data_IF_362404416158
#
_entry.id   IF_362404416158
#
_cell.length_a   1.000
_cell.length_b   1.000
_cell.length_c   1.000
_cell.angle_alpha   90.00
_cell.angle_beta   90.00
_cell.angle_gamma   90.00
#
_symmetry.space_group_name_H-M   'P 1'
#
loop_
_entity.id
_entity.type
_entity.pdbx_description
1 polymer ?
#
# COMPACT_ATOMS: atom_id res chain seq x y z
N UNK A 1 -23.75 18.00 -29.10
CA UNK A 1 -22.49 16.98 -29.93
C UNK A 1 -21.17 16.70 -29.13
N UNK A 2 -21.75 15.45 -29.04
CA UNK A 2 -20.32 15.13 -27.44
C UNK A 2 -20.01 14.06 -28.71
N UNK A 3 -18.48 14.58 -28.84
CA UNK A 3 -17.40 14.31 -29.65
C UNK A 3 -16.82 12.36 -29.11
N UNK A 4 -17.60 11.26 -29.67
CA UNK A 4 -17.37 10.23 -28.57
C UNK A 4 -15.83 10.08 -29.30
N UNK A 5 -14.02 10.14 -28.83
CA UNK A 5 -13.29 10.15 -29.14
C UNK A 5 -12.79 8.52 -28.96
N UNK A 6 -13.58 7.64 -29.23
CA UNK A 6 -12.25 6.40 -28.93
C UNK A 6 -11.45 5.98 -29.43
N UNK A 7 -10.70 6.96 -28.27
CA UNK A 7 -9.02 6.54 -28.14
C UNK A 7 -8.56 5.01 -27.91
N UNK A 8 -8.01 4.20 -29.03
CA UNK A 8 -7.29 2.72 -28.55
C UNK A 8 -6.66 3.07 -27.46
N UNK A 9 -7.34 2.76 -26.65
CA UNK A 9 -6.42 1.93 -24.97
C UNK A 9 -6.46 0.75 -25.33
N UNK A 10 -4.45 1.00 -24.87
CA UNK A 10 -3.94 -0.98 -25.13
C UNK A 10 -3.73 -0.93 -23.97
N UNK A 11 -3.77 -2.13 -23.40
CA UNK A 11 -3.61 -2.80 -22.26
C UNK A 11 -2.30 -3.31 -22.01
N UNK A 12 -1.04 -3.15 -21.32
CA UNK A 12 0.35 -3.41 -21.82
C UNK A 12 0.52 -4.09 -20.13
N UNK A 13 1.83 -5.14 -19.95
CA UNK A 13 1.86 -5.66 -18.75
C UNK A 13 3.31 -5.10 -18.92
N UNK A 14 2.94 -4.51 -17.72
CA UNK A 14 4.58 -4.14 -17.01
C UNK A 14 5.85 -5.25 -16.67
N UNK A 15 6.55 -5.60 -17.66
CA UNK A 15 7.93 -6.51 -17.27
C UNK A 15 8.71 -5.93 -16.28
N UNK A 16 8.45 -6.62 -15.00
CA UNK A 16 9.56 -6.54 -13.78
C UNK A 16 8.95 -4.98 -13.40
N UNK A 17 8.08 -4.21 -13.67
CA UNK A 17 7.43 -2.81 -13.55
C UNK A 17 8.16 -1.69 -14.25
N UNK A 18 8.90 -2.04 -15.19
CA UNK A 18 9.35 -1.71 -16.71
C UNK A 18 8.65 -1.07 -17.96
N UNK A 19 8.53 0.03 -18.55
CA UNK A 19 7.68 -0.30 -19.41
C UNK A 19 8.77 0.77 -20.23
N UNK A 20 8.52 0.26 -22.00
CA UNK A 20 9.49 0.26 -22.45
C UNK A 20 8.84 1.15 -24.16
N UNK A 21 9.00 2.55 -24.14
CA UNK A 21 9.15 3.37 -25.56
C UNK A 21 9.85 3.06 -26.26
N UNK A 22 9.81 1.87 -27.70
CA UNK A 22 10.71 1.93 -28.65
C UNK A 22 10.17 2.21 -29.85
N UNK A 23 11.28 3.47 -30.40
CA UNK A 23 11.38 4.26 -31.66
C UNK A 23 12.71 3.67 -32.44
N UNK A 24 11.99 3.71 -34.12
CA UNK A 24 13.29 3.46 -35.11
C UNK A 24 14.04 4.67 -35.23
N UNK A 25 15.01 4.21 -35.33
CA UNK A 25 16.08 5.43 -35.52
C UNK A 25 15.91 5.52 -36.94
N UNK A 26 16.21 7.17 -37.30
CA UNK A 26 16.21 7.76 -38.41
C UNK A 26 17.05 6.93 -39.35
N UNK A 27 17.53 7.17 -40.62
CA UNK A 27 18.43 6.34 -41.73
C UNK A 27 18.68 7.91 -42.29
N UNK A 28 19.80 7.35 -42.70
CA UNK A 28 20.87 8.55 -43.75
C UNK A 28 20.90 9.76 -42.81
N UNK A 29 20.77 9.67 -41.71
CA UNK A 29 20.95 10.71 -40.92
C UNK A 29 22.15 10.58 -40.16
N UNK A 30 22.91 12.17 -39.94
CA UNK A 30 24.62 12.05 -39.37
C UNK A 30 24.40 12.63 -38.14
N UNK A 31 23.70 13.64 -37.77
CA UNK A 31 22.86 14.01 -36.36
C UNK A 31 21.77 14.18 -36.18
N UNK A 32 21.22 13.85 -35.21
CA UNK A 32 19.95 13.75 -34.37
C UNK A 32 19.87 13.87 -32.56
N UNK A 33 19.13 14.37 -32.22
CA UNK A 33 18.63 13.97 -31.26
C UNK A 33 16.44 13.32 -30.79
N UNK A 34 16.92 12.07 -30.07
CA UNK A 34 15.67 11.86 -29.69
C UNK A 34 15.32 11.96 -27.99
N UNK A 35 14.53 12.55 -27.28
CA UNK A 35 14.03 13.10 -26.56
C UNK A 35 12.52 12.51 -25.55
N UNK A 36 12.50 11.99 -24.74
CA UNK A 36 11.40 11.56 -24.28
C UNK A 36 10.95 12.69 -23.09
N UNK A 37 9.93 13.30 -23.09
CA UNK A 37 9.29 14.00 -21.88
C UNK A 37 7.86 13.68 -21.09
N UNK A 38 7.60 14.13 -20.27
CA UNK A 38 6.79 13.94 -19.40
C UNK A 38 5.70 14.97 -18.87
N UNK A 39 4.57 14.91 -18.94
CA UNK A 39 3.61 16.18 -18.82
C UNK A 39 3.25 17.06 -19.68
N UNK A 40 2.50 17.58 -19.16
CA UNK A 40 1.79 19.29 -19.88
C UNK A 40 3.11 19.88 -20.38
N UNK A 41 3.82 19.83 -19.02
CA UNK A 41 5.29 21.09 -19.25
C UNK A 41 6.19 20.28 -19.91
N UNK A 42 6.06 18.90 -20.60
CA UNK A 42 7.79 18.83 -21.57
C UNK A 42 8.39 18.03 -20.56
N UNK A 43 8.98 17.99 -19.21
CA UNK A 43 9.65 17.47 -18.59
C UNK A 43 10.85 16.67 -19.07
N UNK A 44 11.79 17.20 -19.56
CA UNK A 44 12.99 16.20 -20.23
C UNK A 44 13.27 14.66 -18.71
N UNK A 45 13.12 13.61 -19.27
CA UNK A 45 13.49 12.71 -18.58
C UNK A 45 14.50 11.79 -19.06
N UNK A 46 14.57 11.77 -20.54
CA UNK A 46 16.03 11.25 -21.07
C UNK A 46 15.76 11.21 -22.54
N UNK A 47 17.21 11.39 -23.29
CA UNK A 47 17.59 11.61 -24.67
C UNK A 47 18.62 10.95 -24.99
N UNK A 48 18.83 10.71 -26.59
CA UNK A 48 19.86 10.32 -26.92
C UNK A 48 19.88 11.17 -28.07
N UNK A 49 21.51 11.79 -28.05
CA UNK A 49 22.02 12.28 -29.25
C UNK A 49 22.82 11.64 -30.07
N UNK A 50 23.00 11.52 -31.45
CA UNK A 50 23.82 11.10 -31.94
C UNK A 50 24.36 12.57 -32.66
N UNK A 51 25.67 12.41 -32.77
CA UNK A 51 26.38 13.33 -33.42
C UNK A 51 28.01 12.78 -33.74
N UNK A 52 28.32 13.14 -35.36
CA UNK A 52 29.29 12.26 -36.01
C UNK A 52 29.68 11.05 -35.48
N UNK A 53 28.59 10.02 -35.63
CA UNK A 53 28.51 8.17 -35.37
C UNK A 53 28.76 8.22 -34.50
N UNK A 54 29.14 9.12 -33.06
CA UNK A 54 28.84 8.89 -31.51
C UNK A 54 27.77 8.98 -31.19
N UNK A 55 27.55 8.31 -29.99
CA UNK A 55 25.46 8.15 -29.43
C UNK A 55 25.81 8.37 -28.15
N UNK A 56 25.52 9.57 -27.34
CA UNK A 56 25.38 10.44 -26.00
C UNK A 56 24.20 10.05 -25.46
N UNK A 57 23.49 9.15 -24.59
CA UNK A 57 22.74 8.83 -23.98
C UNK A 57 22.84 9.50 -23.07
N UNK A 58 21.59 10.61 -22.70
CA UNK A 58 21.20 11.56 -21.50
C UNK A 58 20.22 10.63 -20.88
N UNK A 59 20.32 10.85 -19.25
CA UNK A 59 19.07 10.81 -18.45
C UNK A 59 18.97 12.08 -17.33
N UNK A 60 18.08 12.57 -17.51
CA UNK A 60 17.83 13.74 -16.03
C UNK A 60 17.10 13.06 -14.57
N UNK A 61 16.74 11.88 -14.70
CA UNK A 61 16.03 11.43 -14.11
C UNK A 61 16.40 9.87 -13.69
N UNK A 62 16.65 8.98 -12.43
CA UNK A 62 17.28 8.13 -12.23
C UNK A 62 16.24 6.88 -12.79
N UNK A 63 14.85 7.11 -12.78
CA UNK A 63 14.04 6.14 -13.09
C UNK A 63 14.00 5.63 -14.70
N UNK A 64 14.68 6.54 -15.80
CA UNK A 64 14.60 6.37 -17.06
C UNK A 64 15.78 5.96 -17.41
N UNK A 65 15.92 5.10 -18.26
CA UNK A 65 17.00 4.73 -18.94
C UNK A 65 17.54 4.60 -20.73
N UNK A 66 18.32 5.20 -21.31
CA UNK A 66 18.34 4.90 -22.82
C UNK A 66 19.35 3.73 -23.46
N UNK A 67 18.34 2.83 -24.10
CA UNK A 67 19.27 1.68 -24.92
C UNK A 67 18.89 1.78 -26.52
N UNK A 68 20.20 2.15 -26.97
CA UNK A 68 20.14 2.32 -28.39
C UNK A 68 21.01 1.02 -29.29
N UNK A 69 20.19 0.92 -30.59
CA UNK A 69 20.55 -0.09 -31.40
C UNK A 69 20.38 -0.07 -32.46
N UNK A 70 21.56 -0.50 -33.65
CA UNK A 70 21.43 0.26 -35.32
C UNK A 70 20.27 0.26 -35.14
N UNK A 71 19.21 -0.55 -35.41
CA UNK A 71 17.91 -0.24 -35.91
C UNK A 71 16.50 0.96 -34.98
N UNK A 72 16.70 0.83 -33.95
CA UNK A 72 15.69 1.35 -33.20
C UNK A 72 16.66 2.06 -31.58
N UNK A 73 15.82 3.16 -30.93
CA UNK A 73 16.33 3.36 -29.83
C UNK A 73 14.80 3.17 -28.91
N UNK A 74 15.30 2.59 -27.70
CA UNK A 74 14.12 2.01 -26.54
C UNK A 74 14.79 2.76 -25.23
N UNK A 75 13.70 3.76 -24.82
CA UNK A 75 13.40 4.69 -23.82
C UNK A 75 13.17 3.54 -22.50
N UNK A 76 13.39 3.03 -21.55
CA UNK A 76 13.30 2.23 -20.37
C UNK A 76 13.01 3.26 -19.12
N UNK A 77 11.89 2.84 -18.65
CA UNK A 77 11.32 3.85 -17.59
C UNK A 77 11.15 2.52 -16.74
N UNK A 78 12.30 2.41 -15.64
CA UNK A 78 12.08 1.67 -14.42
C UNK A 78 11.52 1.89 -13.00
N UNK A 79 10.70 0.73 -12.27
CA UNK A 79 10.13 1.17 -11.20
C UNK A 79 9.10 2.32 -11.06
N UNK A 80 8.26 1.44 -11.93
CA UNK A 80 7.05 2.21 -11.99
C UNK A 80 6.30 2.47 -10.93
N UNK A 81 5.91 3.47 -10.46
CA UNK A 81 5.25 4.24 -9.28
C UNK A 81 3.91 4.75 -9.63
N UNK A 82 2.82 5.01 -9.10
CA UNK A 82 0.91 5.97 -9.20
C UNK A 82 2.07 7.32 -10.02
N UNK A 83 3.05 7.73 -9.05
CA UNK A 83 3.34 8.95 -9.28
C UNK A 83 4.11 9.31 -10.71
N UNK A 84 3.80 8.12 -11.08
CA UNK A 84 4.40 8.38 -12.37
C UNK A 84 3.48 8.38 -13.93
N UNK A 85 2.71 8.16 -13.61
CA UNK A 85 1.15 8.12 -14.18
C UNK A 85 0.69 9.34 -14.94
N UNK A 86 1.15 9.65 -15.93
CA UNK A 86 1.28 10.95 -16.77
C UNK A 86 1.30 10.79 -18.23
N UNK A 87 0.94 11.90 -19.37
CA UNK A 87 1.30 11.76 -20.44
C UNK A 87 2.58 11.85 -20.73
N UNK A 88 2.90 10.91 -22.17
CA UNK A 88 4.60 11.34 -21.99
C UNK A 88 4.15 11.43 -23.59
N UNK A 89 5.55 12.24 -24.54
CA UNK A 89 5.52 12.73 -25.60
C UNK A 89 6.85 12.53 -25.75
N UNK A 90 7.29 11.84 -26.86
CA UNK A 90 7.99 11.65 -27.63
C UNK A 90 8.59 12.95 -28.81
N UNK A 91 9.96 13.26 -29.01
CA UNK A 91 10.25 13.85 -30.04
C UNK A 91 11.47 13.72 -30.40
N UNK A 92 11.70 13.90 -31.69
CA UNK A 92 12.76 13.53 -32.46
C UNK A 92 13.31 14.72 -33.30
N UNK A 93 14.62 15.18 -33.57
CA UNK A 93 14.70 16.57 -33.82
C UNK A 93 16.38 15.77 -34.90
N UNK A 94 15.99 16.51 -36.12
CA UNK A 94 17.47 16.01 -37.21
C UNK A 94 17.72 17.22 -37.71
N UNK A 95 19.41 17.34 -37.39
CA UNK A 95 20.66 18.47 -37.42
C UNK A 95 20.83 18.48 -38.79
N UNK A 96 21.34 17.01 -39.27
CA UNK A 96 22.05 16.88 -40.30
C UNK A 96 21.61 15.56 -40.69
N UNK A 97 21.59 15.48 -42.21
CA UNK A 97 21.82 16.57 -43.13
C UNK A 97 20.54 17.80 -42.91
N UNK A 98 21.11 18.79 -42.80
CA UNK A 98 19.65 19.89 -43.30
C UNK A 98 18.41 19.40 -44.17
N UNK A 99 17.34 20.60 -44.33
CA UNK A 99 16.55 20.99 -43.35
C UNK A 99 17.16 20.68 -41.36
N UNK A 100 16.51 21.74 -40.60
CA UNK A 100 16.18 21.26 -39.57
C UNK A 100 14.89 21.00 -39.15
N UNK A 101 14.65 19.38 -38.99
CA UNK A 101 13.74 18.60 -38.71
C UNK A 101 12.85 18.30 -37.47
N UNK A 102 12.08 19.02 -36.94
CA UNK A 102 10.78 18.35 -35.65
C UNK A 102 10.08 17.34 -35.96
N UNK A 103 10.18 16.80 -35.27
CA UNK A 103 9.03 15.58 -35.25
C UNK A 103 8.72 14.86 -33.72
N UNK A 104 7.44 15.47 -33.13
CA UNK A 104 7.00 15.26 -32.15
C UNK A 104 6.28 14.03 -32.35
N UNK A 105 5.71 13.01 -32.12
CA UNK A 105 4.84 12.10 -31.63
C UNK A 105 4.09 12.22 -30.92
N UNK A 106 2.33 11.59 -31.51
CA UNK A 106 1.23 11.99 -30.55
C UNK A 106 1.33 11.39 -29.02
N UNK A 107 0.88 12.15 -28.55
CA UNK A 107 1.16 11.90 -26.61
C UNK A 107 0.56 10.58 -26.18
N UNK A 108 1.36 9.87 -25.09
CA UNK A 108 1.01 8.79 -25.19
C UNK A 108 0.37 8.73 -23.43
N UNK A 109 -0.26 8.32 -22.84
CA UNK A 109 -1.32 8.42 -21.91
C UNK A 109 -0.63 7.10 -20.97
N UNK A 110 0.15 6.86 -20.22
CA UNK A 110 0.60 6.14 -19.09
C UNK A 110 -0.30 5.79 -17.83
N UNK A 111 -1.26 5.08 -17.95
CA UNK A 111 -1.91 4.55 -16.90
C UNK A 111 -1.30 3.39 -15.67
N UNK A 112 -0.56 3.39 -15.17
CA UNK A 112 0.38 2.52 -13.97
C UNK A 112 -1.17 1.73 -12.80
N UNK A 113 -1.45 0.53 -13.16
CA UNK A 113 -2.10 -0.12 -11.88
C UNK A 113 -1.56 -0.16 -11.41
N UNK A 114 -1.96 0.59 -10.08
CA UNK A 114 -1.22 -0.26 -8.75
C UNK A 114 -1.62 -1.66 -8.46
N UNK A 115 -0.61 -2.39 -8.21
CA UNK A 115 -0.80 -3.51 -7.71
C UNK A 115 -1.54 -3.53 -6.30
N UNK A 116 -2.40 -3.63 -6.26
CA UNK A 116 -2.70 -3.66 -5.02
C UNK A 116 -2.49 -4.40 -3.75
N UNK A 117 -0.88 -4.31 -3.80
CA UNK A 117 0.37 -4.77 -2.54
C UNK A 117 -1.08 -5.00 -1.20
N UNK A 118 -1.59 -6.38 -0.97
CA UNK A 118 -2.10 -6.53 -0.02
C UNK A 118 -2.12 -6.41 1.00
N UNK A 119 -2.59 -5.01 1.63
CA UNK A 119 -2.02 -4.32 2.65
C UNK A 119 -2.77 -4.74 3.80
N UNK A 120 -3.26 -5.94 3.56
CA UNK A 120 -4.40 -6.58 5.23
C UNK A 120 -3.57 -7.45 5.17
N UNK A 121 -2.52 -8.37 4.66
CA UNK A 121 -1.81 -9.66 5.03
C UNK A 121 -0.85 -9.10 6.65
N UNK A 122 -0.40 -8.19 6.58
CA UNK A 122 0.19 -7.50 8.08
C UNK A 122 -0.66 -6.87 9.09
N UNK A 123 -1.49 -6.04 8.85
CA UNK A 123 -2.42 -5.65 9.56
C UNK A 123 -3.53 -6.99 10.19
N UNK A 124 -4.31 -7.55 9.10
CA UNK A 124 -5.37 -8.55 9.44
C UNK A 124 -4.73 -9.54 10.08
N UNK A 125 -3.10 -9.94 10.06
CA UNK A 125 -2.61 -11.18 10.77
C UNK A 125 -2.38 -10.38 12.30
N UNK A 126 -2.33 -8.79 12.61
CA UNK A 126 -2.87 -8.11 13.79
C UNK A 126 -3.61 -8.65 14.26
N UNK A 127 -4.73 -8.06 13.09
CA UNK A 127 -6.09 -8.35 14.28
C UNK A 127 -6.46 -9.66 14.58
N UNK A 128 -5.88 -10.78 13.60
CA UNK A 128 -6.13 -12.40 13.82
C UNK A 128 -5.80 -12.11 14.94
N UNK A 129 -4.90 -12.15 15.33
CA UNK A 129 -3.57 -12.36 16.34
C UNK A 129 -4.25 -11.81 17.98
N UNK A 130 -4.98 -10.86 18.01
CA UNK A 130 -5.48 -10.05 18.77
C UNK A 130 -6.99 -10.68 18.78
N UNK A 131 -7.82 -11.17 17.69
CA UNK A 131 -9.22 -11.76 18.41
C UNK A 131 -8.86 -13.28 19.17
N UNK A 132 -7.83 -13.88 18.66
CA UNK A 132 -7.53 -15.40 19.34
C UNK A 132 -7.03 -14.62 20.62
N UNK A 133 -6.50 -14.15 21.06
CA UNK A 133 -6.08 -14.00 21.97
C UNK A 133 -7.08 -13.40 23.48
N UNK A 134 -7.64 -12.38 22.77
CA UNK A 134 -9.34 -12.11 23.71
C UNK A 134 -10.11 -13.29 23.79
N UNK A 135 -10.27 -14.16 22.23
CA UNK A 135 -11.18 -15.40 22.51
C UNK A 135 -10.91 -16.15 23.93
N UNK A 136 -9.19 -16.45 24.24
CA UNK A 136 -8.63 -17.48 24.84
C UNK A 136 -8.80 -16.75 26.32
N UNK A 137 -8.57 -15.50 26.43
CA UNK A 137 -9.14 -14.83 27.46
C UNK A 137 -10.57 -14.92 28.46
N UNK A 138 -11.39 -14.40 27.56
CA UNK A 138 -12.87 -14.45 28.28
C UNK A 138 -13.13 -16.19 28.28
N UNK A 139 -12.81 -16.99 27.64
CA UNK A 139 -12.83 -18.54 27.65
C UNK A 139 -12.41 -18.69 29.45
N UNK A 140 -10.93 -18.46 29.34
CA UNK A 140 -10.43 -18.58 31.14
C UNK A 140 -11.48 -17.81 32.11
N UNK A 141 -12.11 -16.49 31.67
CA UNK A 141 -12.48 -15.89 32.47
C UNK A 141 -13.78 -16.70 32.76
N UNK A 142 -14.51 -17.39 31.90
CA UNK A 142 -15.57 -18.14 32.35
C UNK A 142 -15.43 -19.00 33.23
N UNK A 143 -14.39 -20.08 32.78
CA UNK A 143 -13.95 -21.29 33.71
C UNK A 143 -13.05 -20.59 35.18
N UNK A 144 -12.51 -19.44 35.02
CA UNK A 144 -12.58 -19.27 36.37
C UNK A 144 -13.68 -18.77 37.37
N UNK A 145 -14.61 -18.05 36.61
CA UNK A 145 -15.90 -17.71 37.38
C UNK A 145 -16.81 -18.88 37.66
N UNK A 146 -16.89 -19.84 36.51
CA UNK A 146 -17.58 -20.97 37.08
C UNK A 146 -17.08 -21.75 38.64
N UNK A 147 -15.83 -21.97 38.31
CA UNK A 147 -15.21 -23.09 39.63
C UNK A 147 -15.45 -22.21 40.88
N UNK A 148 -15.16 -20.54 40.82
CA UNK A 148 -15.55 -19.96 41.90
C UNK A 148 -16.76 -19.65 42.32
N UNK A 149 -17.63 -20.02 41.52
CA UNK A 149 -19.18 -20.22 41.85
C UNK A 149 -19.63 -21.75 42.61
N UNK A 150 -18.54 -22.56 42.16
CA UNK A 150 -18.25 -23.80 42.72
C UNK A 150 -18.26 -24.03 43.99
N UNK A 151 -17.50 -23.41 43.92
CA UNK A 151 -16.51 -23.43 44.85
C UNK A 151 -17.36 -22.41 46.36
N UNK A 152 -18.65 -21.12 46.34
CA UNK A 152 -18.94 -20.61 46.89
C UNK A 152 -20.49 -21.55 47.45
N UNK A 153 -20.75 -22.11 46.46
CA UNK A 153 -22.06 -23.24 46.90
C UNK A 153 -21.32 -24.20 47.47
N UNK A 154 -20.24 -24.35 47.82
CA UNK A 154 -19.67 -25.68 48.43
C UNK A 154 -19.68 -25.22 50.26
N UNK A 155 -19.11 -23.71 50.15
CA UNK A 155 -18.90 -22.88 51.67
C UNK A 155 -20.35 -22.49 52.29
N UNK A 156 -21.40 -22.62 51.97
CA UNK A 156 -22.59 -22.16 52.34
C UNK A 156 -23.30 -23.26 52.84
N UNK A 157 -23.08 -24.83 53.26
CA UNK A 157 -23.78 -25.71 53.83
C UNK A 157 -23.23 -25.98 55.01
N UNK A 158 -22.33 -25.80 55.63
CA UNK A 158 -21.53 -25.99 57.07
C UNK A 158 -21.30 -25.04 57.80
N UNK A 159 -22.45 -24.09 58.48
CA UNK A 159 -22.61 -24.00 60.19
C UNK A 159 -23.95 -23.36 60.36
N UNK A 160 -24.91 -24.00 60.73
CA UNK A 160 -25.90 -23.69 61.43
C UNK A 160 -25.10 -23.35 63.06
N UNK A 161 -24.86 -22.41 63.29
CA UNK A 161 -24.12 -21.72 64.49
C UNK A 161 -25.34 -21.74 65.79
N UNK A 162 -25.52 -22.35 66.39
CA UNK A 162 -26.44 -22.96 67.58
C UNK A 162 -25.95 -21.90 68.34
N UNK A 163 -26.62 -20.52 68.54
CA UNK A 163 -26.86 -19.83 69.29
C UNK A 163 -28.34 -19.71 70.50
N UNK A 164 -28.20 -20.71 70.80
CA UNK A 164 -29.02 -21.14 72.29
C UNK A 164 -28.60 -20.23 73.39
N UNK A 165 -28.82 -18.95 73.35
CA UNK A 165 -29.09 -18.31 74.54
C UNK A 165 -29.93 -18.61 75.16
N UNK A 166 -29.61 -19.16 76.29
CA UNK A 166 -30.93 -19.50 77.78
C UNK A 166 -30.72 -18.13 78.46
N UNK A 167 -32.20 -17.31 78.82
CA UNK A 167 -32.34 -16.47 79.52
C UNK A 167 -32.41 -16.57 81.07
N UNK A 168 -31.50 -16.20 81.82
CA UNK A 168 -31.35 -16.29 82.92
C UNK A 168 -32.60 -15.76 83.92
N UNK A 169 -33.18 -16.26 84.55
CA UNK A 169 -34.23 -15.84 85.11
C UNK A 169 -34.02 -14.51 86.10
N UNK A 170 -34.73 -13.33 85.88
CA UNK A 170 -34.84 -12.35 86.53
C UNK A 170 -35.46 -13.01 88.12
N UNK A 171 -34.06 -12.64 89.25
CA UNK A 171 -34.56 -12.81 90.31
C UNK A 171 -35.02 -11.41 90.93
N UNK A 172 -36.83 -10.81 91.50
CA UNK A 172 -36.97 -10.11 92.14
C UNK A 172 -36.53 -9.71 93.42
N UNK A 173 -35.50 -8.68 93.74
CA UNK A 173 -35.11 -8.07 94.92
C UNK A 173 -36.53 -7.81 96.15
N UNK A 174 -35.59 -8.09 97.38
CA UNK A 174 -36.20 -8.16 98.22
C UNK A 174 -37.21 -7.34 98.71
N UNK A 175 -38.67 -7.52 99.77
CA UNK A 175 -39.36 -6.47 100.04
C UNK A 175 -39.51 -6.79 101.97
N UNK A 176 -38.98 -5.98 102.81
CA UNK A 176 -38.39 -5.72 103.82
C UNK A 176 -39.66 -6.37 104.90
N UNK A 177 -39.37 -6.81 105.95
CA UNK A 177 -40.53 -7.90 106.78
C UNK A 177 -41.17 -6.35 107.25
N UNK A 178 -42.42 -6.45 108.13
CA UNK A 178 -42.87 -6.21 109.38
C UNK A 178 -44.04 -7.35 109.87
N UNK A 179 -43.61 -7.48 111.49
CA UNK A 179 -44.31 -8.03 112.44
C UNK A 179 -45.03 -9.42 112.79
#
# INVERSE_FOLDING_TARGET
DQAHVSDAQVVVEFENGNFNFTFPNPKNVSEFSMTLFKGPEKKELCALHLSKERVFPKSNVTYCQTQNSSSSTTFILKNLERKHIDVYTYCLEIFLPPPYIECCLKETYLYIQDKEDCFSFGLVSWIIIGLIIFAISCLCCVVACCLRNKNQKCDSNSHEYNSEYMPMAAVNAAKKPRI
#
